data_IF_063522386420
#
_entry.id   IF_063522386420
#
_cell.length_a   1.000
_cell.length_b   1.000
_cell.length_c   1.000
_cell.angle_alpha   90.00
_cell.angle_beta   90.00
_cell.angle_gamma   90.00
#
_symmetry.space_group_name_H-M   'P 1'
#
loop_
_entity.id
_entity.type
_entity.pdbx_description
1 polymer ?
#
# COMPACT_ATOMS: atom_id res chain seq x y z
N UNK A 1 -18.31 -19.87 33.74
CA UNK A 1 -16.59 -19.27 33.93
C UNK A 1 -16.74 -18.25 35.52
N UNK A 2 -15.36 -18.17 35.62
CA UNK A 2 -15.12 -17.62 37.38
C UNK A 2 -14.80 -16.25 36.43
N UNK A 3 -15.14 -15.36 37.22
CA UNK A 3 -14.93 -13.79 36.95
C UNK A 3 -13.29 -13.24 36.78
N UNK A 4 -12.23 -14.05 37.45
CA UNK A 4 -11.04 -14.25 37.17
C UNK A 4 -10.54 -14.80 35.64
N UNK A 5 -11.38 -15.96 35.14
CA UNK A 5 -10.71 -16.65 34.06
C UNK A 5 -11.41 -15.75 33.31
N UNK A 6 -12.46 -14.72 33.19
CA UNK A 6 -12.98 -14.01 32.34
C UNK A 6 -11.55 -12.77 32.42
N UNK A 7 -11.05 -12.04 33.62
CA UNK A 7 -10.17 -11.19 33.44
C UNK A 7 -8.73 -11.61 33.04
N UNK A 8 -8.42 -12.75 32.92
CA UNK A 8 -7.21 -13.45 32.80
C UNK A 8 -7.29 -13.30 30.79
N UNK A 9 -8.34 -13.92 30.49
CA UNK A 9 -8.43 -13.66 28.93
C UNK A 9 -8.78 -12.20 28.22
N UNK A 10 -9.38 -11.45 28.89
CA UNK A 10 -9.41 -10.03 28.37
C UNK A 10 -8.12 -9.56 27.98
N UNK A 11 -6.87 -9.71 29.69
CA UNK A 11 -5.72 -9.57 29.39
C UNK A 11 -4.66 -10.08 28.72
N UNK A 12 -4.92 -11.74 27.85
CA UNK A 12 -4.07 -12.17 26.63
C UNK A 12 -4.72 -11.45 25.50
N UNK A 13 -6.15 -11.09 25.07
CA UNK A 13 -6.29 -10.54 23.96
C UNK A 13 -5.58 -9.07 23.83
N UNK A 14 -5.57 -8.38 25.16
CA UNK A 14 -5.60 -7.10 25.03
C UNK A 14 -3.74 -7.25 24.53
N UNK A 15 -2.97 -7.87 25.52
CA UNK A 15 -1.23 -8.32 25.14
C UNK A 15 -1.41 -8.47 23.62
N UNK A 16 -1.52 -9.47 23.46
CA UNK A 16 -1.51 -10.03 21.82
C UNK A 16 -2.29 -8.94 20.86
N UNK A 17 -2.71 -8.01 21.13
CA UNK A 17 -4.04 -6.70 20.22
C UNK A 17 -2.64 -5.71 20.07
N UNK A 18 -1.97 -5.64 21.79
CA UNK A 18 -1.12 -4.53 21.19
C UNK A 18 0.62 -5.14 21.22
N UNK A 19 0.64 -5.96 20.93
CA UNK A 19 2.03 -6.46 20.38
C UNK A 19 1.58 -6.26 18.62
N UNK A 20 0.77 -7.22 18.37
CA UNK A 20 0.04 -6.63 16.96
C UNK A 20 0.15 -5.20 16.81
N UNK A 21 -0.31 -4.65 17.23
CA UNK A 21 -0.12 -2.85 16.59
C UNK A 21 1.18 -2.91 16.72
N UNK A 22 2.37 -2.93 18.14
CA UNK A 22 3.56 -3.01 18.02
C UNK A 22 4.48 -3.18 16.84
N UNK A 23 4.01 -4.24 16.34
CA UNK A 23 5.19 -5.17 15.10
C UNK A 23 4.15 -4.85 13.85
N UNK A 24 2.90 -3.96 13.82
CA UNK A 24 2.69 -3.29 12.73
C UNK A 24 2.78 -2.02 12.19
N UNK A 25 3.06 -1.46 13.50
CA UNK A 25 3.94 0.00 13.88
C UNK A 25 5.41 0.09 13.21
N UNK A 26 5.74 -0.60 13.49
CA UNK A 26 7.48 -0.68 13.48
C UNK A 26 7.81 -1.45 11.75
N UNK A 27 6.92 -2.58 11.19
CA UNK A 27 6.79 -2.87 9.81
C UNK A 27 6.51 -1.67 9.08
N UNK A 28 5.75 -1.28 9.20
CA UNK A 28 5.83 0.13 8.52
C UNK A 28 6.63 1.06 8.52
N UNK A 29 6.85 1.29 9.64
CA UNK A 29 8.49 2.30 10.07
C UNK A 29 9.63 1.98 8.81
N UNK A 30 10.11 0.85 9.03
CA UNK A 30 10.98 0.53 7.84
C UNK A 30 10.56 0.21 6.70
N UNK A 31 9.47 0.06 6.58
CA UNK A 31 9.25 -0.17 4.96
C UNK A 31 8.71 1.32 3.96
N UNK A 32 8.46 1.87 4.87
CA UNK A 32 7.93 3.18 4.70
C UNK A 32 9.53 4.18 4.85
N UNK A 33 10.36 3.93 5.00
CA UNK A 33 11.76 4.17 5.34
C UNK A 33 12.56 5.54 4.43
N UNK A 34 12.61 6.66 4.12
CA UNK A 34 12.68 7.00 3.01
C UNK A 34 14.58 7.13 3.62
N UNK A 35 15.31 7.50 2.73
CA UNK A 35 17.07 7.52 2.50
C UNK A 35 17.54 8.36 1.24
N UNK A 36 18.91 8.73 1.58
CA UNK A 36 19.70 8.92 0.99
C UNK A 36 19.01 8.25 -1.12
N UNK A 37 18.69 8.88 -1.93
CA UNK A 37 18.31 7.99 -3.15
C UNK A 37 17.17 7.23 -3.13
N UNK A 38 16.62 7.23 -2.02
CA UNK A 38 15.38 6.18 -2.06
C UNK A 38 14.67 6.98 -1.35
N UNK A 39 13.25 7.17 -1.96
CA UNK A 39 12.01 7.52 -1.47
C UNK A 39 10.93 6.16 -1.81
N UNK A 40 10.55 6.36 -0.53
CA UNK A 40 9.54 5.26 -0.40
C UNK A 40 8.20 5.87 1.01
N UNK A 41 7.38 6.53 0.51
CA UNK A 41 5.96 7.28 1.10
C UNK A 41 4.78 6.54 1.09
N UNK A 42 4.08 7.09 2.57
CA UNK A 42 2.67 6.55 2.95
C UNK A 42 1.82 7.54 2.83
N UNK A 43 1.54 8.25 1.92
CA UNK A 43 0.68 8.98 1.43
C UNK A 43 -1.05 8.62 1.68
N UNK A 44 -1.75 9.94 2.02
CA UNK A 44 -3.34 9.88 2.39
C UNK A 44 -3.93 10.02 0.47
N UNK A 45 -5.22 9.94 0.91
CA UNK A 45 -5.61 10.05 -0.54
C UNK A 45 -5.35 11.28 -1.31
N UNK A 46 -5.64 12.44 -0.23
CA UNK A 46 -5.68 14.25 -0.87
C UNK A 46 -4.03 14.00 -1.33
N UNK A 47 -3.11 13.60 -0.30
CA UNK A 47 -1.66 14.06 -0.43
C UNK A 47 -1.21 13.10 -2.23
N UNK A 48 -1.93 11.92 -2.62
CA UNK A 48 -1.79 11.15 -4.02
C UNK A 48 -1.77 12.08 -4.65
N UNK A 49 -3.05 12.34 -4.63
CA UNK A 49 -3.84 13.54 -6.05
C UNK A 49 -3.46 14.71 -5.94
N UNK A 50 -2.11 15.21 -5.26
CA UNK A 50 -1.61 16.28 -5.27
C UNK A 50 -0.16 15.84 -6.04
N UNK A 51 0.21 14.63 -5.47
CA UNK A 51 1.93 14.19 -5.87
C UNK A 51 1.62 13.84 -7.58
N UNK A 52 0.41 13.08 -7.99
CA UNK A 52 0.00 12.86 -8.85
C UNK A 52 -0.04 14.04 -10.25
N UNK A 53 -0.62 15.13 -9.33
CA UNK A 53 -0.65 16.03 -10.27
C UNK A 53 0.82 17.19 -10.40
N UNK A 54 1.94 16.58 -9.60
CA UNK A 54 2.51 17.35 -9.40
C UNK A 54 3.94 16.77 -10.26
N UNK A 55 3.59 15.49 -10.76
CA UNK A 55 4.74 14.30 -11.49
C UNK A 55 3.52 13.01 -12.19
N UNK A 56 3.46 14.00 -13.62
CA UNK A 56 2.70 13.54 -14.39
C UNK A 56 3.31 12.09 -14.66
N UNK A 57 4.72 11.79 -15.29
CA UNK A 57 5.14 10.58 -15.22
C UNK A 57 4.83 9.15 -14.32
N UNK A 58 4.32 9.69 -13.31
CA UNK A 58 4.20 8.71 -12.27
C UNK A 58 3.58 7.50 -12.87
N UNK A 59 4.02 6.45 -12.51
CA UNK A 59 3.68 4.95 -13.12
C UNK A 59 2.31 4.53 -11.89
N UNK A 60 0.85 4.26 -12.49
CA UNK A 60 0.40 3.60 -11.39
C UNK A 60 -0.25 2.50 -11.50
N UNK A 61 0.19 2.03 -10.54
CA UNK A 61 -0.06 0.33 -10.05
C UNK A 61 -0.92 -0.20 -9.12
N UNK A 62 -2.11 -0.89 -9.78
CA UNK A 62 -2.82 -1.42 -8.93
C UNK A 62 -2.77 -3.01 -8.81
N UNK A 63 -2.93 -3.44 -7.59
CA UNK A 63 -2.39 -4.52 -7.11
C UNK A 63 -3.62 -5.29 -6.54
N UNK A 64 -4.74 -5.12 -6.86
CA UNK A 64 -6.10 -5.91 -6.26
C UNK A 64 -6.38 -6.80 -7.64
N UNK A 65 -7.56 -7.36 -7.08
CA UNK A 65 -7.96 -8.44 -8.25
C UNK A 65 -8.42 -7.65 -9.70
N UNK A 66 -8.85 -8.66 -10.84
CA UNK A 66 -8.99 -7.61 -11.82
C UNK A 66 -10.50 -7.52 -12.14
N UNK A 67 -11.18 -8.44 -11.01
CA UNK A 67 -12.51 -7.71 -11.13
C UNK A 67 -12.69 -6.32 -10.26
N UNK A 68 -11.72 -6.95 -8.90
CA UNK A 68 -11.76 -5.20 -8.10
C UNK A 68 -11.55 -3.92 -9.31
N UNK A 69 -10.57 -4.30 -9.69
CA UNK A 69 -10.16 -3.00 -10.99
C UNK A 69 -10.83 -2.49 -12.45
N UNK A 70 -11.74 -3.60 -12.77
CA UNK A 70 -13.04 -3.44 -13.31
C UNK A 70 -13.65 -2.72 -13.20
N UNK A 71 -14.24 -2.70 -11.80
CA UNK A 71 -15.39 -1.98 -11.14
C UNK A 71 -15.05 -0.63 -10.54
N UNK A 72 -13.61 -0.05 -11.51
CA UNK A 72 -13.28 1.27 -10.63
C UNK A 72 -11.84 1.28 -10.58
N UNK A 73 -10.83 1.93 -10.78
CA UNK A 73 -9.33 2.45 -10.43
C UNK A 73 -9.48 3.70 -11.01
N UNK A 74 -8.19 3.99 -10.39
CA UNK A 74 -7.10 5.46 -10.37
C UNK A 74 -7.31 5.67 -12.03
N UNK A 75 -7.05 7.26 -12.18
CA UNK A 75 -7.07 7.80 -13.67
C UNK A 75 -5.31 6.93 -13.81
N UNK A 76 -5.23 6.56 -15.57
CA UNK A 76 -3.54 5.73 -16.20
C UNK A 76 -3.77 4.39 -14.99
N UNK A 77 -3.98 3.87 -13.96
CA UNK A 77 -3.64 3.01 -13.28
C UNK A 77 -3.90 1.36 -14.48
N UNK A 78 -2.36 0.73 -14.27
CA UNK A 78 -2.27 -0.47 -15.34
C UNK A 78 -2.38 -1.84 -13.49
N UNK A 79 -3.79 -2.84 -13.84
CA UNK A 79 -3.64 -3.71 -13.03
C UNK A 79 -2.81 -4.78 -13.06
N UNK A 80 -1.84 -5.12 -12.16
CA UNK A 80 -1.29 -6.43 -12.01
C UNK A 80 -1.38 -6.93 -10.56
N UNK A 81 -2.36 -8.01 -10.38
CA UNK A 81 -3.05 -8.59 -9.01
C UNK A 81 -1.71 -8.99 -8.39
N UNK A 82 -1.62 -8.59 -7.26
CA UNK A 82 -0.52 -9.40 -6.22
C UNK A 82 -0.72 -10.87 -5.71
N UNK A 83 -2.10 -10.99 -6.06
CA UNK A 83 -2.18 -12.50 -6.15
C UNK A 83 -1.66 -13.81 -6.88
N UNK A 84 -1.52 -12.80 -8.13
CA UNK A 84 -0.72 -13.76 -9.80
C UNK A 84 0.58 -14.16 -9.19
N UNK A 85 0.28 -15.43 -9.82
CA UNK A 85 2.12 -16.26 -9.68
C UNK A 85 3.24 -15.80 -10.29
N UNK A 86 2.63 -15.00 -11.21
CA UNK A 86 3.55 -14.18 -12.23
C UNK A 86 3.34 -12.66 -11.78
N UNK A 87 3.09 -12.44 -10.69
CA UNK A 87 3.15 -10.97 -10.38
C UNK A 87 4.67 -10.20 -10.51
N UNK A 88 5.60 -10.86 -10.23
CA UNK A 88 7.19 -10.56 -10.15
C UNK A 88 7.59 -10.29 -11.97
N UNK A 89 7.40 -11.08 -12.81
CA UNK A 89 7.70 -11.22 -13.41
C UNK A 89 6.80 -9.99 -14.33
N UNK A 90 5.60 -9.61 -14.50
CA UNK A 90 4.61 -9.25 -14.44
C UNK A 90 5.03 -7.42 -13.95
N UNK A 91 6.15 -6.90 -13.24
CA UNK A 91 6.46 -5.81 -12.62
C UNK A 91 7.63 -5.32 -12.92
N UNK A 92 8.42 -6.01 -13.27
CA UNK A 92 9.56 -6.40 -13.51
C UNK A 92 9.95 -5.25 -14.87
N UNK A 93 9.55 -5.35 -16.14
CA UNK A 93 9.40 -4.53 -16.90
C UNK A 93 9.08 -3.08 -16.55
N UNK A 94 8.35 -2.65 -15.87
CA UNK A 94 8.20 -1.56 -15.00
C UNK A 94 9.50 -0.56 -15.44
N UNK A 95 8.85 0.49 -15.41
CA UNK A 95 10.03 1.24 -15.53
C UNK A 95 10.57 2.45 -14.10
N UNK A 96 12.31 1.25 -13.41
CA UNK A 96 12.66 1.84 -12.40
C UNK A 96 13.02 2.93 -11.86
N UNK A 97 13.15 3.93 -13.10
CA UNK A 97 13.97 5.28 -13.05
C UNK A 97 12.43 5.93 -12.83
N UNK A 98 11.28 5.69 -12.94
CA UNK A 98 9.88 6.62 -12.83
C UNK A 98 10.17 6.56 -11.79
N UNK A 99 9.00 7.73 -10.69
CA UNK A 99 8.06 7.41 -9.75
C UNK A 99 7.00 6.03 -9.98
N UNK A 100 6.58 5.45 -8.99
CA UNK A 100 5.28 4.53 -8.86
C UNK A 100 4.69 4.91 -8.04
N UNK A 101 3.49 5.09 -8.13
CA UNK A 101 2.37 4.94 -7.07
C UNK A 101 1.82 3.65 -7.18
N UNK A 102 1.92 2.88 -5.72
CA UNK A 102 1.17 1.53 -5.93
C UNK A 102 -0.24 1.69 -4.86
N UNK A 103 -1.03 1.08 -5.21
CA UNK A 103 -2.34 0.95 -3.76
C UNK A 103 -2.99 -0.62 -4.16
N UNK A 104 -3.95 -0.82 -3.04
CA UNK A 104 -4.82 -1.96 -2.96
C UNK A 104 -6.29 -1.25 -2.66
N UNK A 105 -7.51 -1.96 -1.93
CA UNK A 105 -8.65 -1.56 -1.90
C UNK A 105 -8.23 -0.95 -0.47
N UNK A 106 -7.60 -1.28 0.64
CA UNK A 106 -7.27 -1.29 1.96
C UNK A 106 -6.15 -0.82 2.69
N UNK A 107 -5.02 -1.03 1.15
CA UNK A 107 -3.57 -0.25 2.07
C UNK A 107 -2.73 -1.58 2.01
N UNK A 108 -3.17 -3.02 2.51
CA UNK A 108 -2.06 -4.14 2.75
C UNK A 108 -1.54 -4.86 1.82
N UNK A 109 -2.10 -5.46 0.70
CA UNK A 109 -1.68 -6.22 0.13
C UNK A 109 -1.02 -5.06 -0.77
N UNK A 110 -0.65 -3.82 -1.05
CA UNK A 110 -0.21 -2.82 -1.46
C UNK A 110 1.50 -3.18 -0.82
N UNK A 111 1.23 -3.02 0.43
CA UNK A 111 2.92 -2.76 1.59
C UNK A 111 3.22 -3.79 1.28
N UNK A 112 2.66 -5.19 0.58
CA UNK A 112 3.12 -6.47 0.05
C UNK A 112 3.77 -5.85 -1.55
N UNK A 113 3.56 -5.40 -2.18
CA UNK A 113 3.47 -4.95 -3.62
C UNK A 113 5.43 -3.80 -3.31
N UNK A 114 5.00 -2.92 -2.35
CA UNK A 114 5.85 -1.94 -2.16
C UNK A 114 6.94 -2.52 -1.57
N UNK A 115 7.18 -3.41 -0.56
CA UNK A 115 8.61 -4.82 -0.23
C UNK A 115 9.33 -5.17 -1.62
N UNK A 116 8.55 -6.05 -2.56
CA UNK A 116 8.53 -6.32 -4.01
C UNK A 116 9.10 -5.63 -5.05
N UNK A 117 8.41 -4.19 -4.69
CA UNK A 117 9.54 -3.14 -5.83
C UNK A 117 10.55 -2.52 -5.28
N UNK A 118 11.06 -2.73 -3.77
CA UNK A 118 12.20 -2.17 -3.46
C UNK A 118 13.17 -2.94 -3.55
N UNK A 119 13.17 -4.41 -3.22
CA UNK A 119 13.71 -5.87 -4.16
C UNK A 119 14.00 -5.70 -5.33
N UNK A 120 13.07 -4.96 -6.35
CA UNK A 120 13.28 -4.78 -7.91
C UNK A 120 14.28 -3.56 -8.24
N UNK A 121 14.47 -2.81 -7.12
CA UNK A 121 15.21 -1.65 -6.93
C UNK A 121 14.50 -0.32 -7.86
N UNK A 122 13.03 -0.02 -7.76
CA UNK A 122 12.87 1.35 -7.46
C UNK A 122 12.88 1.94 -6.62
N UNK A 123 13.13 3.31 -6.89
CA UNK A 123 13.77 3.96 -5.54
C UNK A 123 13.09 5.22 -5.89
N UNK A 124 11.94 4.98 -6.16
CA UNK A 124 10.75 6.52 -5.87
C UNK A 124 9.49 6.13 -5.72
N UNK A 125 9.09 5.22 -4.75
CA UNK A 125 7.96 4.55 -4.30
C UNK A 125 6.70 5.64 -3.82
N UNK A 126 5.87 5.69 -4.14
CA UNK A 126 4.74 6.04 -3.02
C UNK A 126 3.42 5.28 -3.11
N UNK A 127 2.71 5.24 -1.78
CA UNK A 127 1.38 4.09 -1.31
C UNK A 127 0.61 4.82 -1.22
N UNK A 128 -0.36 4.25 -1.56
CA UNK A 128 -1.96 5.00 -0.69
C UNK A 128 -2.15 4.56 0.73
N UNK A 129 -2.59 4.75 1.60
CA UNK A 129 -2.17 4.52 3.06
C UNK A 129 -3.74 3.32 3.11
N UNK A 130 -4.33 4.14 2.76
CA UNK A 130 -6.12 3.29 2.80
C UNK A 130 -6.89 2.85 1.54
N UNK A 131 -5.62 2.94 0.36
CA UNK A 131 -5.48 2.18 -1.03
C UNK A 131 -7.11 3.30 -1.45
N UNK A 132 -7.76 2.27 -2.43
CA UNK A 132 -8.71 2.88 -3.15
C UNK A 132 -10.43 3.08 -2.22
N UNK A 133 -10.47 2.39 -1.38
CA UNK A 133 -11.22 2.84 -0.55
C UNK A 133 -11.50 3.86 0.10
N UNK A 134 -10.30 5.05 0.09
CA UNK A 134 -9.82 6.03 0.48
C UNK A 134 -9.63 7.32 -0.40
N UNK A 135 -9.66 6.38 -1.92
CA UNK A 135 -9.79 7.37 -2.97
C UNK A 135 -11.35 7.85 -3.33
N UNK A 136 -11.95 8.86 -3.27
CA UNK A 136 -13.04 9.63 -3.86
C UNK A 136 -12.46 10.10 -5.01
N UNK A 137 -13.32 9.82 -5.77
CA UNK A 137 -13.31 11.07 -7.29
C UNK A 137 -13.41 12.37 -6.69
N UNK A 138 -12.42 13.06 -7.77
CA UNK A 138 -12.87 14.82 -7.89
C UNK A 138 -13.73 15.21 -8.23
N UNK A 139 -15.55 14.85 -6.83
CA UNK A 139 -16.80 15.98 -7.88
C UNK A 139 -16.16 17.09 -7.62
N UNK A 140 -15.65 17.03 -9.57
CA UNK A 140 -15.56 18.93 -9.75
C UNK A 140 -17.54 19.04 -10.41
N UNK A 141 -17.70 20.09 -9.81
CA UNK A 141 -18.89 20.95 -9.80
C UNK A 141 -18.96 21.29 -11.78
#
# INVERSE_FOLDING_TARGET
>A
MTSKSMLWTLLLIATIVGLWYAFEGNWDRNLFKTSPGFICENLNASQAKAWLRAHPETQVLDVRSKAEFDGGALPNAVNISLGDEAFDSKIAPLNQAKPILVYCAGGFRSRKAVAKLKELGFQNIQHIHRGYMSWKPDTQP
#
